data_IF_164270337591
#
_entry.id   IF_164270337591
#
_cell.length_a   1.000
_cell.length_b   1.000
_cell.length_c   1.000
_cell.angle_alpha   90.00
_cell.angle_beta   90.00
_cell.angle_gamma   90.00
#
_symmetry.space_group_name_H-M   'P 1'
#
loop_
_entity.id
_entity.type
_entity.pdbx_description
1 polymer ?
#
# COMPACT_ATOMS: atom_id res chain seq x y z
N UNK A 1 -24.09 12.20 -31.06
CA UNK A 1 -24.21 11.03 -30.57
C UNK A 1 -24.12 11.54 -28.62
N UNK A 2 -25.19 11.85 -28.01
CA UNK A 2 -25.04 11.84 -26.45
C UNK A 2 -25.39 10.50 -26.07
N UNK A 3 -24.87 9.93 -25.04
CA UNK A 3 -25.18 8.83 -24.57
C UNK A 3 -25.56 9.82 -23.18
N UNK A 4 -26.66 9.36 -22.82
CA UNK A 4 -27.83 9.27 -21.58
C UNK A 4 -26.78 8.24 -20.01
N UNK A 5 -25.44 8.92 -20.22
CA UNK A 5 -24.58 8.00 -19.29
C UNK A 5 -23.68 8.84 -18.49
N UNK A 6 -23.31 8.97 -17.29
CA UNK A 6 -22.73 9.76 -16.18
C UNK A 6 -21.34 10.31 -16.73
N UNK A 7 -20.92 9.11 -17.62
CA UNK A 7 -18.97 9.30 -17.81
C UNK A 7 -19.21 7.83 -18.33
N UNK A 8 -17.93 8.54 -19.59
CA UNK A 8 -17.29 7.22 -20.50
C UNK A 8 -15.74 7.57 -20.25
N UNK A 9 -15.37 6.47 -20.63
CA UNK A 9 -13.93 6.35 -20.67
C UNK A 9 -13.01 6.07 -21.88
N UNK A 10 -12.65 6.45 -22.86
CA UNK A 10 -12.01 6.16 -24.01
C UNK A 10 -10.72 5.22 -23.90
N UNK A 11 -10.49 4.60 -24.32
CA UNK A 11 -8.57 3.52 -24.02
C UNK A 11 -8.10 3.94 -25.92
N UNK A 12 -7.12 4.54 -25.96
CA UNK A 12 -6.74 4.80 -27.20
C UNK A 12 -5.14 4.96 -27.64
N UNK A 13 -4.40 3.63 -27.85
CA UNK A 13 -4.99 2.76 -28.27
C UNK A 13 -5.38 1.65 -27.43
N UNK A 14 -6.03 0.29 -28.19
CA UNK A 14 -6.04 -0.74 -27.12
C UNK A 14 -4.84 -1.51 -27.09
N UNK A 15 -4.27 -1.80 -26.01
CA UNK A 15 -2.61 -2.41 -26.36
C UNK A 15 -3.01 -3.64 -27.11
N UNK A 16 -2.14 -4.28 -27.81
CA UNK A 16 -2.01 -5.03 -29.27
C UNK A 16 -3.06 -4.88 -30.19
N UNK A 17 -3.82 -3.70 -30.05
CA UNK A 17 -5.05 -3.74 -31.27
C UNK A 17 -5.34 -2.15 -31.67
N UNK A 18 -5.24 -2.29 -33.14
CA UNK A 18 -5.33 -1.35 -34.04
C UNK A 18 -7.29 -0.76 -33.74
N UNK A 19 -7.51 -0.08 -32.51
CA UNK A 19 -8.99 -0.16 -32.36
C UNK A 19 -9.11 0.74 -31.02
N UNK A 20 -9.86 1.86 -30.57
CA UNK A 20 -10.17 2.68 -29.92
C UNK A 20 -11.21 2.12 -28.89
N UNK A 21 -11.02 1.92 -27.74
CA UNK A 21 -11.78 1.38 -26.62
C UNK A 21 -12.62 2.41 -26.24
N UNK A 22 -14.01 2.16 -26.29
CA UNK A 22 -14.94 3.11 -25.18
C UNK A 22 -15.77 1.99 -24.06
N UNK A 23 -15.37 2.58 -23.04
CA UNK A 23 -16.19 1.69 -21.74
C UNK A 23 -16.79 2.60 -21.65
N UNK A 24 -18.30 2.36 -21.31
CA UNK A 24 -19.67 2.63 -20.86
C UNK A 24 -20.39 2.32 -19.82
N UNK A 25 -20.53 2.86 -18.65
CA UNK A 25 -20.97 2.12 -17.29
C UNK A 25 -22.50 1.69 -17.67
N UNK A 26 -22.33 0.22 -17.01
CA UNK A 26 -23.75 -0.32 -16.60
C UNK A 26 -24.69 0.29 -16.62
N UNK A 27 -25.90 -0.17 -16.85
CA UNK A 27 -27.20 0.68 -16.11
C UNK A 27 -27.33 0.73 -14.60
N UNK A 28 -26.54 -1.12 -14.68
CA UNK A 28 -26.82 -1.69 -13.37
C UNK A 28 -25.32 -1.36 -12.85
N UNK A 29 -24.88 -1.38 -11.71
CA UNK A 29 -23.46 -1.63 -11.07
C UNK A 29 -23.84 -2.60 -10.20
N UNK A 30 -23.02 -3.57 -10.38
CA UNK A 30 -22.65 -4.72 -9.23
C UNK A 30 -21.80 -4.61 -8.43
N UNK A 31 -22.32 -4.81 -7.13
CA UNK A 31 -20.81 -4.73 -6.15
C UNK A 31 -19.76 -5.85 -5.98
N UNK A 32 -18.61 -5.68 -6.14
CA UNK A 32 -17.85 -6.43 -5.50
C UNK A 32 -17.29 -6.85 -4.62
N UNK A 33 -17.80 -7.77 -3.97
CA UNK A 33 -17.61 -7.99 -2.84
C UNK A 33 -16.17 -8.61 -1.86
N UNK A 34 -15.10 -8.17 -1.26
CA UNK A 34 -14.04 -8.72 -0.96
C UNK A 34 -14.13 -10.34 -0.22
N UNK A 35 -15.01 -10.65 0.05
CA UNK A 35 -15.03 -12.25 0.16
C UNK A 35 -15.26 -13.19 -0.67
N UNK A 36 -15.58 -12.64 -1.42
CA UNK A 36 -15.20 -13.47 -3.28
C UNK A 36 -14.07 -13.58 -3.41
N UNK A 37 -13.43 -12.52 -3.62
CA UNK A 37 -12.02 -12.03 -4.22
C UNK A 37 -10.98 -13.19 -3.07
N UNK A 38 -11.10 -12.97 -2.28
CA UNK A 38 -10.40 -13.95 -0.51
C UNK A 38 -10.69 -15.42 -1.30
N UNK A 39 -11.88 -15.80 -1.42
CA UNK A 39 -12.27 -17.31 -1.78
C UNK A 39 -11.33 -17.69 -2.82
N UNK A 40 -10.93 -16.31 -3.72
CA UNK A 40 -10.50 -16.90 -5.23
C UNK A 40 -9.63 -18.03 -5.14
N UNK A 41 -9.32 -18.82 -5.96
CA UNK A 41 -8.29 -19.26 -6.15
C UNK A 41 -6.63 -18.77 -6.48
N UNK A 42 -6.69 -17.61 -7.17
CA UNK A 42 -5.72 -16.71 -7.40
C UNK A 42 -5.42 -16.22 -6.19
N UNK A 43 -6.23 -15.51 -5.17
CA UNK A 43 -5.65 -15.20 -3.91
C UNK A 43 -5.03 -16.59 -2.96
N UNK A 44 -5.80 -17.90 -2.86
CA UNK A 44 -5.50 -18.69 -2.37
C UNK A 44 -4.16 -19.28 -2.74
N UNK A 45 -3.59 -18.92 -3.58
CA UNK A 45 -2.32 -19.29 -4.48
C UNK A 45 -1.62 -18.92 -3.02
N UNK A 46 -0.27 -19.67 -3.01
CA UNK A 46 0.60 -19.46 -1.68
C UNK A 46 1.67 -18.76 -2.30
N UNK A 47 2.00 -18.27 -3.94
CA UNK A 47 3.33 -17.75 -4.20
C UNK A 47 3.17 -15.84 -3.74
N UNK A 48 2.10 -15.11 -3.03
CA UNK A 48 2.10 -14.39 -3.28
C UNK A 48 2.63 -13.89 -1.22
N UNK A 49 3.26 -13.07 -0.98
CA UNK A 49 3.87 -13.26 0.29
C UNK A 49 3.42 -12.21 1.09
N UNK A 50 2.80 -11.32 0.52
CA UNK A 50 2.03 -10.19 1.00
C UNK A 50 0.92 -9.55 -0.08
N UNK A 51 0.14 -10.56 -0.25
CA UNK A 51 -1.34 -10.24 -0.91
C UNK A 51 -2.21 -9.42 -0.89
N UNK A 52 -2.59 -8.88 -1.82
CA UNK A 52 -3.54 -7.63 -1.46
C UNK A 52 -4.61 -7.74 -2.91
N UNK A 53 -5.91 -8.14 -2.16
CA UNK A 53 -6.90 -7.69 -3.13
C UNK A 53 -7.01 -6.31 -3.51
N UNK A 54 -7.37 -6.50 -5.06
CA UNK A 54 -7.73 -4.93 -5.15
C UNK A 54 -9.13 -4.80 -5.91
N UNK A 55 -9.75 -5.78 -6.60
CA UNK A 55 -10.62 -5.76 -6.90
C UNK A 55 -11.13 -6.63 -8.17
N UNK A 56 -12.03 -6.53 -9.52
CA UNK A 56 -12.02 -7.31 -10.45
C UNK A 56 -11.45 -6.47 -11.80
N UNK A 57 -11.30 -7.04 -13.10
CA UNK A 57 -11.12 -6.05 -14.13
C UNK A 57 -12.57 -6.24 -14.55
N UNK A 58 -12.54 -5.64 -15.77
CA UNK A 58 -13.81 -5.64 -16.67
C UNK A 58 -13.92 -6.46 -17.16
N UNK A 59 -13.09 -7.36 -17.48
CA UNK A 59 -13.36 -8.85 -17.70
C UNK A 59 -14.06 -9.87 -16.27
N UNK A 60 -14.45 -9.21 -15.10
CA UNK A 60 -14.75 -9.32 -14.20
C UNK A 60 -13.69 -10.41 -13.48
N UNK A 61 -12.18 -10.63 -13.44
CA UNK A 61 -11.17 -11.59 -13.43
C UNK A 61 -10.77 -10.68 -11.70
N UNK A 62 -10.62 -11.75 -10.68
CA UNK A 62 -10.01 -11.43 -9.62
C UNK A 62 -9.09 -10.62 -9.46
N UNK A 63 -8.33 -9.26 -9.12
CA UNK A 63 -7.16 -8.93 -9.60
C UNK A 63 -6.39 -8.98 -7.98
N UNK A 64 -5.17 -9.73 -8.28
CA UNK A 64 -4.38 -9.89 -6.71
C UNK A 64 -3.00 -9.43 -7.16
N UNK A 65 -2.66 -8.26 -6.38
CA UNK A 65 -1.28 -8.15 -6.32
C UNK A 65 -0.38 -8.61 -4.83
N UNK A 66 0.81 -8.24 -4.98
CA UNK A 66 1.74 -8.71 -3.84
C UNK A 66 2.62 -7.32 -3.58
N UNK A 67 1.99 -7.15 -1.98
CA UNK A 67 3.42 -5.53 -1.71
C UNK A 67 4.14 -6.05 -1.62
N UNK A 68 5.04 -7.21 -1.68
CA UNK A 68 5.98 -7.43 -1.13
C UNK A 68 6.69 -7.10 -2.69
N UNK A 69 6.22 -7.19 -3.84
CA UNK A 69 6.99 -7.43 -4.96
C UNK A 69 6.59 -5.64 -5.70
N UNK A 70 5.74 -5.02 -5.30
CA UNK A 70 5.63 -3.54 -5.50
C UNK A 70 6.77 -3.00 -4.25
N UNK A 71 7.62 -2.28 -4.59
CA UNK A 71 8.66 -1.51 -3.57
C UNK A 71 7.55 -0.58 -2.60
N UNK A 72 6.75 -0.07 -2.81
CA UNK A 72 5.86 0.84 -1.96
C UNK A 72 4.33 1.33 -2.95
N UNK A 73 3.74 1.64 -2.04
CA UNK A 73 2.41 1.65 -2.81
C UNK A 73 1.75 3.46 -2.50
N UNK A 74 1.45 4.10 -3.49
CA UNK A 74 0.85 5.43 -3.34
C UNK A 74 -0.42 5.23 -3.74
N UNK A 75 -1.60 5.73 -2.92
CA UNK A 75 -3.20 5.64 -3.47
C UNK A 75 -3.42 7.17 -3.17
N UNK A 76 -3.96 8.21 -3.98
CA UNK A 76 -4.81 8.65 -4.78
C UNK A 76 -6.27 8.74 -5.25
N UNK A 77 -6.90 9.44 -4.32
CA UNK A 77 -8.61 9.75 -4.83
C UNK A 77 -9.19 10.87 -4.41
N UNK A 78 -10.16 11.34 -4.66
CA UNK A 78 -10.78 12.35 -3.94
C UNK A 78 -11.44 11.67 -3.06
N UNK A 79 -12.57 12.46 -2.35
CA UNK A 79 -13.24 12.40 -1.04
C UNK A 79 -14.58 11.55 -1.86
N UNK A 80 -15.00 10.67 -1.20
CA UNK A 80 -15.88 9.52 -1.21
C UNK A 80 -15.86 8.60 -2.43
N UNK A 81 -14.05 8.59 -3.29
CA UNK A 81 -13.84 7.75 -4.46
C UNK A 81 -13.73 6.62 -4.26
N UNK A 82 -14.04 6.21 -2.62
CA UNK A 82 -13.44 4.41 -2.85
C UNK A 82 -11.56 4.11 -1.97
N UNK A 83 -11.19 5.65 -1.73
CA UNK A 83 -9.79 5.12 -1.40
C UNK A 83 -9.59 5.05 -0.02
N UNK A 84 -10.72 4.91 0.88
CA UNK A 84 -10.40 4.23 2.42
C UNK A 84 -10.98 3.05 2.19
N UNK A 85 -12.12 2.24 1.40
CA UNK A 85 -12.74 0.81 1.23
C UNK A 85 -11.11 0.04 0.69
N UNK A 86 -10.15 0.77 -0.18
CA UNK A 86 -9.18 0.39 -0.48
C UNK A 86 -7.66 0.16 0.11
N UNK A 87 -7.86 0.83 1.32
CA UNK A 87 -6.89 0.86 2.03
C UNK A 87 -7.29 -0.44 3.69
N UNK A 88 -8.91 -0.28 3.53
CA UNK A 88 -9.15 -1.27 4.36
C UNK A 88 -9.25 -3.18 3.68
N UNK A 89 -9.37 -2.91 2.24
CA UNK A 89 -9.43 -4.04 1.63
C UNK A 89 -7.97 -4.80 1.89
N UNK A 90 -6.84 -3.25 1.45
CA UNK A 90 -5.54 -4.19 1.41
C UNK A 90 -5.38 -4.93 3.22
N UNK A 91 -5.72 -3.89 3.69
CA UNK A 91 -4.93 -4.41 5.35
C UNK A 91 -5.79 -5.63 5.68
N UNK A 92 -7.40 -5.90 5.15
CA UNK A 92 -7.43 -7.12 5.78
C UNK A 92 -7.12 -8.52 4.55
N UNK A 93 -7.02 -7.81 3.31
CA UNK A 93 -6.24 -9.14 2.32
C UNK A 93 -5.34 -9.58 3.55
N UNK A 94 -4.38 -8.68 3.81
CA UNK A 94 -3.12 -9.21 5.02
C UNK A 94 -3.33 -9.96 6.05
N UNK A 95 -4.52 -9.25 6.91
CA UNK A 95 -4.62 -10.04 8.25
C UNK A 95 -5.77 -11.73 8.04
N UNK A 96 -6.39 -11.65 6.91
CA UNK A 96 -6.66 -13.31 6.44
C UNK A 96 -5.95 -14.03 6.06
N UNK A 97 -4.83 -13.43 5.48
CA UNK A 97 -3.74 -14.49 5.31
C UNK A 97 -2.46 -14.77 5.96
N UNK A 98 -2.12 -13.68 6.90
CA UNK A 98 -0.86 -13.93 7.48
C UNK A 98 -1.38 -13.29 9.16
N UNK A 99 -0.60 -14.44 9.71
CA UNK A 99 -0.36 -13.93 11.01
C UNK A 99 0.58 -13.06 12.00
N UNK A 100 0.26 -12.45 12.89
CA UNK A 100 1.01 -11.62 14.07
C UNK A 100 2.80 -11.38 13.71
N UNK A 101 2.67 -13.09 13.95
CA UNK A 101 4.32 -12.96 13.99
C UNK A 101 4.75 -12.82 12.33
N UNK A 102 4.69 -13.18 11.14
CA UNK A 102 4.88 -12.91 9.93
C UNK A 102 4.57 -11.57 9.28
N UNK A 103 3.51 -10.72 9.88
CA UNK A 103 3.45 -9.39 9.62
C UNK A 103 3.44 -8.54 10.70
N UNK A 104 3.60 -7.23 10.85
CA UNK A 104 3.55 -6.34 11.76
C UNK A 104 2.64 -4.69 10.78
N UNK A 105 1.86 -4.12 11.39
CA UNK A 105 1.18 -2.63 11.07
C UNK A 105 2.18 -1.77 11.92
N UNK A 106 2.62 -0.55 11.27
CA UNK A 106 2.10 0.69 11.83
C UNK A 106 1.09 1.12 11.28
N UNK A 107 0.15 2.10 11.95
CA UNK A 107 -0.92 2.73 11.48
C UNK A 107 -0.30 4.46 11.72
N UNK A 108 -0.61 5.10 10.54
CA UNK A 108 -0.73 7.02 11.44
C UNK A 108 -1.96 6.93 10.54
N UNK A 109 -2.94 7.71 11.44
CA UNK A 109 -4.03 8.15 11.36
C UNK A 109 -4.06 9.57 11.87
N UNK A 110 -4.14 10.97 11.58
CA UNK A 110 -3.94 11.92 11.90
C UNK A 110 -5.35 12.03 12.68
N UNK A 111 -6.26 11.81 11.37
CA UNK A 111 -7.63 12.23 11.57
C UNK A 111 -8.87 11.48 13.09
N UNK A 112 -8.47 10.42 12.76
CA UNK A 112 -8.33 9.43 13.95
C UNK A 112 -9.86 8.76 13.53
N UNK A 113 -10.48 8.53 12.19
CA UNK A 113 -11.71 8.39 11.52
C UNK A 113 -11.34 7.07 11.13
N UNK A 114 -10.34 6.75 9.54
CA UNK A 114 -10.17 5.62 9.12
C UNK A 114 -9.56 4.07 9.89
N UNK A 115 -8.55 4.50 10.39
CA UNK A 115 -7.77 3.62 10.75
C UNK A 115 -7.80 2.70 12.14
N UNK A 116 -8.28 3.63 12.92
CA UNK A 116 -8.69 3.62 14.61
C UNK A 116 -9.59 2.42 15.05
N UNK A 117 -10.48 1.74 13.58
CA UNK A 117 -11.33 0.50 14.10
C UNK A 117 -9.94 -0.73 14.49
N UNK A 118 -8.81 -0.31 13.90
CA UNK A 118 -7.93 -1.53 14.33
C UNK A 118 -6.95 -1.40 15.24
N UNK A 119 -7.33 -0.44 16.19
CA UNK A 119 -6.77 -0.36 17.23
C UNK A 119 -6.97 -1.61 18.17
N UNK A 120 -5.69 -2.70 18.59
CA UNK A 120 -6.20 -3.51 19.55
C UNK A 120 -5.21 -4.80 18.99
N UNK A 121 -5.69 -4.68 17.09
CA UNK A 121 -5.24 -6.09 16.81
C UNK A 121 -3.68 -6.02 17.30
N UNK A 122 -3.42 -7.51 17.10
CA UNK A 122 -2.22 -8.12 17.89
C UNK A 122 -0.99 -8.12 16.30
N UNK A 123 -1.65 -7.50 15.17
CA UNK A 123 -0.72 -7.14 14.21
C UNK A 123 -0.19 -6.23 14.61
N UNK A 124 -0.88 -4.85 15.31
CA UNK A 124 -0.02 -3.52 15.62
C UNK A 124 1.10 -3.45 16.45
N UNK A 125 2.56 -3.22 15.72
CA UNK A 125 3.67 -2.96 16.76
C UNK A 125 3.36 -2.07 17.94
N UNK A 126 2.76 -0.91 17.69
CA UNK A 126 2.39 0.35 17.93
C UNK A 126 0.59 0.60 18.64
N UNK A 127 0.50 1.18 19.38
CA UNK A 127 -0.73 2.01 19.18
C UNK A 127 -1.03 3.19 18.07
N UNK A 128 -2.18 2.78 17.13
CA UNK A 128 -2.29 3.75 16.22
C UNK A 128 -2.06 5.27 16.25
N UNK A 129 -1.45 6.07 15.41
CA UNK A 129 -0.17 7.56 15.63
C UNK A 129 -1.61 8.21 14.99
N UNK A 130 -1.96 9.35 15.97
CA UNK A 130 -2.12 10.31 15.72
C UNK A 130 -1.77 11.71 15.70
N UNK A 131 -1.11 11.72 16.23
CA UNK A 131 0.14 12.68 16.81
C UNK A 131 1.10 13.17 15.15
N UNK A 132 1.48 14.15 14.51
CA UNK A 132 2.01 14.01 13.60
C UNK A 132 3.75 14.29 13.97
N UNK A 133 3.76 14.93 14.89
CA UNK A 133 5.34 14.89 15.60
C UNK A 133 5.77 13.61 15.76
N UNK A 134 4.25 12.60 16.62
CA UNK A 134 4.82 11.06 16.91
C UNK A 134 5.36 10.53 15.55
N UNK A 135 4.21 11.05 14.54
CA UNK A 135 4.54 10.18 12.92
C UNK A 135 5.99 10.41 12.53
N UNK A 136 6.37 11.28 12.28
CA UNK A 136 7.62 11.59 12.34
C UNK A 136 9.10 10.87 12.69
N UNK A 137 9.05 10.50 14.17
CA UNK A 137 9.60 10.49 15.16
C UNK A 137 9.11 8.65 14.72
N UNK A 138 8.07 8.09 14.75
CA UNK A 138 8.11 6.58 13.89
C UNK A 138 9.02 6.49 12.65
N UNK A 139 8.70 7.06 11.98
CA UNK A 139 9.49 7.07 10.38
C UNK A 139 11.12 6.97 10.85
N UNK A 140 11.34 7.74 11.69
CA UNK A 140 12.51 7.95 11.98
C UNK A 140 12.80 6.59 12.70
N UNK A 141 12.51 5.85 13.31
CA UNK A 141 12.60 4.63 14.18
C UNK A 141 12.58 3.49 13.14
N UNK A 142 11.62 3.58 11.93
CA UNK A 142 11.34 2.70 11.28
C UNK A 142 12.73 2.46 10.01
N UNK A 143 13.72 3.89 10.08
CA UNK A 143 14.80 3.76 9.71
C UNK A 143 15.76 3.16 10.24
N UNK A 144 15.90 3.36 11.40
CA UNK A 144 16.60 2.90 12.63
C UNK A 144 16.67 1.27 12.03
N UNK A 145 15.18 0.96 12.97
CA UNK A 145 15.13 -0.94 12.20
C UNK A 145 15.67 -1.60 11.24
N UNK A 146 15.46 -0.86 9.57
CA UNK A 146 16.10 -1.17 8.49
C UNK A 146 17.52 -1.28 8.53
N UNK A 147 17.98 -0.13 8.73
CA UNK A 147 19.61 -0.31 9.46
C UNK A 147 20.00 -1.35 10.07
N UNK A 148 19.09 -1.81 11.39
CA UNK A 148 19.82 -2.79 12.47
C UNK A 148 19.11 -4.61 11.29
N UNK A 149 18.02 -4.66 10.17
CA UNK A 149 18.12 -5.48 9.64
C UNK A 149 19.25 -5.75 8.20
N UNK A 150 19.66 -4.88 8.24
CA UNK A 150 20.88 -4.64 7.46
C UNK A 150 21.99 -5.30 7.59
N UNK A 151 22.30 -4.99 9.07
CA UNK A 151 23.86 -5.34 10.29
C UNK A 151 23.33 -6.94 9.96
N UNK A 152 22.08 -7.22 10.75
CA UNK A 152 21.69 -8.74 11.08
C UNK A 152 22.02 -9.53 9.66
N UNK A 153 21.31 -9.08 8.47
CA UNK A 153 21.53 -9.79 7.69
C UNK A 153 23.06 -10.28 6.95
N UNK A 154 24.16 -8.95 7.14
CA UNK A 154 25.12 -9.15 6.75
C UNK A 154 25.92 -10.07 7.72
N UNK A 155 25.77 -9.74 9.01
CA UNK A 155 26.36 -10.52 9.81
C UNK A 155 25.97 -12.13 9.51
N UNK A 156 24.65 -12.78 8.95
CA UNK A 156 24.10 -14.19 8.55
C UNK A 156 24.69 -14.19 6.97
N UNK A 157 25.00 -13.22 6.64
CA UNK A 157 25.68 -13.86 5.07
C UNK A 157 24.49 -14.19 4.18
N UNK A 158 23.41 -12.87 4.56
CA UNK A 158 22.06 -12.96 3.73
C UNK A 158 21.91 -11.84 3.11
N UNK A 159 21.04 -11.61 2.09
CA UNK A 159 20.76 -10.45 1.63
C UNK A 159 19.34 -9.46 1.54
N UNK A 160 18.33 -10.21 2.35
CA UNK A 160 17.21 -9.84 2.40
C UNK A 160 16.38 -11.36 3.58
N UNK A 161 15.22 -10.36 4.04
CA UNK A 161 14.43 -10.80 4.32
C UNK A 161 14.38 -12.07 5.19
N UNK A 162 13.67 -13.06 3.56
CA UNK A 162 13.68 -14.01 3.11
C UNK A 162 14.49 -14.78 3.80
N UNK A 163 15.77 -14.23 3.19
CA UNK A 163 16.74 -15.39 3.19
C UNK A 163 17.38 -15.43 4.76
N UNK A 164 17.38 -14.11 5.53
CA UNK A 164 17.50 -14.23 6.76
C UNK A 164 15.70 -15.05 7.48
N UNK A 165 15.34 -14.88 7.25
CA UNK A 165 14.01 -15.83 7.93
C UNK A 165 14.50 -17.46 7.57
N UNK A 166 14.79 -17.59 6.50
CA UNK A 166 15.09 -18.77 6.07
C UNK A 166 16.51 -19.48 6.64
N UNK A 167 17.23 -19.06 6.73
CA UNK A 167 18.69 -19.22 7.67
C UNK A 167 18.17 -19.55 9.30
N UNK A 168 17.42 -18.70 10.06
CA UNK A 168 17.23 -18.39 11.08
C UNK A 168 16.09 -19.95 11.48
N UNK A 169 15.39 -20.18 10.50
CA UNK A 169 14.56 -21.47 10.53
C UNK A 169 16.03 -22.93 10.49
N UNK A 170 16.95 -22.42 9.55
CA UNK A 170 17.37 -23.62 9.52
C UNK A 170 18.52 -23.85 10.91
N UNK A 171 18.67 -22.71 11.73
CA UNK A 171 20.20 -22.92 12.85
C UNK A 171 19.40 -23.54 14.02
N UNK A 172 18.07 -23.96 14.08
CA UNK A 172 17.73 -24.79 15.50
C UNK A 172 18.24 -23.80 16.51
N UNK A 173 17.97 -22.50 16.76
CA UNK A 173 18.55 -21.77 17.80
C UNK A 173 17.19 -21.42 18.31
N UNK A 174 17.03 -20.89 19.28
CA UNK A 174 15.64 -19.82 19.52
C UNK A 174 15.77 -18.79 19.03
N UNK A 175 16.25 -18.26 18.00
CA UNK A 175 15.88 -17.26 17.28
C UNK A 175 14.34 -17.30 16.51
N UNK A 176 14.30 -16.42 16.44
CA UNK A 176 12.45 -15.96 16.16
C UNK A 176 12.51 -15.56 14.14
N UNK A 177 11.89 -15.74 13.16
CA UNK A 177 12.28 -14.77 12.36
C UNK A 177 11.72 -14.01 12.10
N UNK A 178 12.34 -12.39 11.39
CA UNK A 178 11.77 -11.41 11.42
C UNK A 178 10.35 -10.97 10.65
N UNK A 179 9.41 -10.87 11.37
CA UNK A 179 8.16 -9.83 10.25
C UNK A 179 8.59 -8.94 9.67
N UNK A 180 7.69 -9.23 8.57
CA UNK A 180 7.34 -7.93 7.72
C UNK A 180 7.21 -6.65 8.22
N UNK A 181 7.29 -5.50 7.79
CA UNK A 181 6.53 -3.89 8.72
C UNK A 181 5.71 -3.35 8.13
N UNK A 182 4.62 -3.39 7.85
CA UNK A 182 3.70 -2.57 6.79
C UNK A 182 3.17 -1.17 7.62
N UNK A 183 3.87 -0.41 7.06
CA UNK A 183 3.28 1.30 7.27
C UNK A 183 2.56 1.61 6.39
N UNK A 184 1.18 2.07 7.00
CA UNK A 184 -0.13 2.62 6.57
C UNK A 184 -0.53 3.96 6.90
N UNK A 185 -0.25 5.16 6.18
CA UNK A 185 -0.63 6.43 6.07
C UNK A 185 -1.78 6.89 5.62
N UNK A 186 -3.00 7.07 6.39
CA UNK A 186 -4.13 7.39 5.46
C UNK A 186 -4.38 8.65 4.88
N UNK A 187 -3.63 9.52 5.68
CA UNK A 187 -3.42 10.71 4.56
C UNK A 187 -2.00 11.81 4.68
N UNK A 188 -1.32 11.18 3.66
CA UNK A 188 -0.01 11.44 3.65
C UNK A 188 0.15 13.54 3.90
N UNK A 189 -1.13 14.17 3.01
CA UNK A 189 -0.91 15.74 3.24
C UNK A 189 -0.91 16.31 4.49
N UNK A 190 -1.94 15.16 5.62
CA UNK A 190 -1.35 16.49 6.99
C UNK A 190 0.11 16.02 7.47
N UNK A 191 1.11 15.05 6.94
CA UNK A 191 2.35 15.13 6.85
C UNK A 191 3.02 16.30 6.21
N UNK A 192 2.83 16.00 5.06
CA UNK A 192 3.14 17.26 3.88
C UNK A 192 3.25 18.72 4.65
N UNK A 193 2.09 18.85 5.32
CA UNK A 193 1.34 20.49 5.20
C UNK A 193 2.48 20.53 6.51
N UNK A 194 2.41 19.83 7.78
CA UNK A 194 2.69 20.33 9.19
C UNK A 194 4.77 20.31 9.28
N UNK A 195 5.26 18.86 8.40
CA UNK A 195 6.58 19.26 7.97
C UNK A 195 6.55 18.66 6.92
N UNK A 196 6.89 19.39 5.73
CA UNK A 196 7.14 18.75 4.38
C UNK A 196 8.72 18.11 4.30
N UNK A 197 9.78 18.74 4.80
CA UNK A 197 11.07 18.67 4.21
C UNK A 197 10.98 17.10 5.06
N UNK A 198 11.15 17.30 6.87
CA UNK A 198 10.93 16.20 7.38
C UNK A 198 10.52 14.52 7.23
N UNK A 199 9.11 14.88 6.57
CA UNK A 199 8.50 13.85 6.18
C UNK A 199 8.79 13.29 4.49
N UNK A 200 9.26 14.52 3.69
CA UNK A 200 9.40 13.64 2.28
C UNK A 200 10.90 12.97 2.46
N UNK A 201 11.79 13.59 3.36
CA UNK A 201 13.41 12.95 3.59
C UNK A 201 12.83 11.52 4.35
N UNK A 202 12.32 11.35 5.28
CA UNK A 202 11.89 9.77 5.58
C UNK A 202 11.40 9.09 5.11
N UNK A 203 10.41 9.62 4.04
CA UNK A 203 9.52 8.59 2.80
C UNK A 203 10.40 8.27 2.01
N UNK A 204 11.08 9.45 1.69
CA UNK A 204 12.13 8.81 0.28
C UNK A 204 13.00 7.91 1.06
N UNK A 205 14.07 8.30 1.59
CA UNK A 205 14.71 7.30 2.54
C UNK A 205 14.56 6.35 2.70
N UNK A 206 13.11 5.72 3.25
CA UNK A 206 12.73 4.75 3.79
C UNK A 206 12.38 3.92 2.01
N UNK A 207 11.65 4.51 1.29
CA UNK A 207 11.32 4.27 0.16
C UNK A 207 12.69 3.65 -0.89
N UNK A 208 13.47 4.34 -0.73
CA UNK A 208 14.80 3.66 -1.39
C UNK A 208 15.51 2.61 -1.15
N UNK A 209 15.53 2.75 0.67
CA UNK A 209 16.33 1.09 0.99
C UNK A 209 15.57 -0.08 1.08
N UNK A 210 14.37 0.31 1.74
CA UNK A 210 13.22 -0.94 2.78
C UNK A 210 12.88 -2.05 2.09
N UNK A 211 13.38 -2.12 0.28
CA UNK A 211 13.22 -3.51 -0.63
C UNK A 211 13.27 -4.55 0.28
N UNK A 212 14.76 -4.44 0.34
CA UNK A 212 15.13 -5.98 1.24
C UNK A 212 15.13 -6.36 2.78
N UNK A 213 14.49 -5.24 2.87
CA UNK A 213 14.48 -5.28 4.48
C UNK A 213 12.58 -5.80 5.21
N UNK A 214 12.13 -6.10 3.93
CA UNK A 214 10.82 -6.40 4.42
C UNK A 214 9.96 -5.24 5.08
N UNK A 215 10.49 -4.40 4.68
CA UNK A 215 9.62 -3.26 5.44
C UNK A 215 8.86 -2.56 4.22
N UNK A 216 7.64 -1.91 4.12
CA UNK A 216 6.72 -1.33 2.75
C UNK A 216 5.77 -0.47 3.47
N UNK A 217 5.94 0.62 2.70
CA UNK A 217 4.90 1.35 2.58
C UNK A 217 3.41 1.75 1.84
N UNK A 218 2.91 1.83 2.47
CA UNK A 218 1.49 2.35 1.58
C UNK A 218 1.10 3.70 2.19
N UNK A 219 0.83 4.58 1.37
CA UNK A 219 0.82 6.21 1.58
C UNK A 219 -0.19 6.61 0.78
N UNK A 220 -1.14 7.22 1.20
CA UNK A 220 -2.59 7.80 0.78
C UNK A 220 -2.80 8.94 0.85
N UNK A 221 -3.40 9.88 0.13
CA UNK A 221 -3.80 10.86 0.27
C UNK A 221 -5.20 11.30 -0.83
N UNK A 222 -6.16 12.15 -0.32
CA UNK A 222 -6.57 12.49 -0.85
C UNK A 222 -6.51 14.34 -1.47
N UNK A 223 -5.58 14.73 -1.41
CA UNK A 223 -5.10 15.62 -2.30
C UNK A 223 -3.90 15.58 -2.99
N UNK A 224 -4.53 14.96 -4.01
CA UNK A 224 -2.98 14.83 -5.25
C UNK A 224 -2.64 15.65 -6.15
N UNK A 225 -2.14 17.04 -4.85
CA UNK A 225 -1.33 18.49 -5.65
C UNK A 225 0.18 18.11 -5.68
N UNK A 226 0.63 18.46 -6.28
CA UNK A 226 2.44 18.66 -6.69
C UNK A 226 2.84 19.07 -5.69
N UNK A 227 2.21 19.74 -4.41
CA UNK A 227 3.06 19.91 -3.42
C UNK A 227 2.88 18.70 -1.78
N UNK A 228 1.88 18.05 -2.32
CA UNK A 228 1.92 16.57 -1.43
C UNK A 228 2.55 15.21 -2.03
N UNK A 229 2.43 15.11 -3.48
CA UNK A 229 2.96 14.27 -4.14
C UNK A 229 4.23 14.85 -4.90
N UNK A 230 5.14 15.33 -4.20
CA UNK A 230 6.46 15.69 -5.28
C UNK A 230 6.92 14.91 -6.11
N UNK A 231 7.88 15.37 -6.69
CA UNK A 231 8.99 15.12 -8.03
C UNK A 231 9.27 13.76 -7.35
N UNK A 232 10.34 13.87 -5.81
CA UNK A 232 10.90 13.03 -4.89
C UNK A 232 9.91 11.61 -4.34
N UNK A 233 8.99 11.99 -4.11
CA UNK A 233 7.71 10.96 -4.02
C UNK A 233 7.51 10.16 -5.26
N UNK A 234 7.34 10.72 -6.31
CA UNK A 234 6.81 10.20 -7.35
C UNK A 234 7.92 9.15 -8.10
N UNK A 235 9.20 10.04 -7.67
CA UNK A 235 10.17 8.39 -8.31
C UNK A 235 10.14 7.41 -7.05
N UNK A 236 9.88 7.75 -5.97
CA UNK A 236 10.44 7.02 -4.78
C UNK A 236 9.14 6.00 -4.98
N UNK A 237 7.89 6.19 -5.32
CA UNK A 237 6.62 5.34 -5.15
C UNK A 237 5.94 5.13 -6.65
N UNK A 238 6.43 4.20 -7.04
CA UNK A 238 6.12 3.85 -9.06
C UNK A 238 5.00 3.08 -8.65
N UNK A 239 4.77 2.22 -7.78
CA UNK A 239 3.30 1.47 -7.79
C UNK A 239 2.11 2.71 -7.43
N UNK A 240 1.06 2.80 -8.18
CA UNK A 240 0.38 3.77 -7.76
C UNK A 240 -0.92 3.51 -8.48
N UNK A 241 -2.08 3.53 -7.24
CA UNK A 241 -3.67 3.39 -7.30
C UNK A 241 -4.18 4.82 -7.45
N UNK A 242 -4.92 5.00 -8.70
CA UNK A 242 -5.72 6.15 -8.64
C UNK A 242 -7.20 5.93 -8.56
N UNK A 243 -7.87 6.17 -7.36
CA UNK A 243 -9.36 6.67 -7.28
C UNK A 243 -9.82 7.70 -8.11
N UNK A 244 -11.24 7.23 -8.19
CA UNK A 244 -11.47 8.98 -8.92
C UNK A 244 -11.07 10.29 -8.66
N UNK A 245 -10.73 11.40 -8.96
CA UNK A 245 -10.23 12.55 -9.03
C UNK A 245 -10.43 13.71 -9.64
N UNK A 246 -10.81 14.85 -9.14
CA UNK A 246 -11.57 16.15 -9.73
C UNK A 246 -11.11 16.61 -11.19
N UNK A 247 -9.81 16.64 -11.33
CA UNK A 247 -9.53 16.59 -12.56
C UNK A 247 -8.35 16.40 -13.36
N UNK A 248 -8.40 16.12 -14.50
CA UNK A 248 -7.19 15.65 -15.35
C UNK A 248 -5.75 16.27 -14.98
N UNK A 249 -5.67 17.22 -14.34
CA UNK A 249 -4.36 17.67 -13.23
C UNK A 249 -4.15 17.13 -12.55
N UNK A 250 -4.97 16.73 -11.46
CA UNK A 250 -4.86 15.70 -10.66
C UNK A 250 -4.37 14.23 -10.82
N UNK A 251 -5.01 13.77 -12.07
CA UNK A 251 -5.09 12.42 -12.24
C UNK A 251 -3.56 12.40 -12.92
N UNK A 252 -2.76 13.08 -13.53
CA UNK A 252 -1.25 13.60 -13.98
C UNK A 252 -0.37 13.55 -12.91
N UNK A 253 -0.60 14.00 -11.85
CA UNK A 253 -0.26 14.33 -10.98
C UNK A 253 0.19 12.96 -10.49
#
# INVERSE_FOLDING_TARGET
>A
MSFAVASVRIEAPIPGKNAVGIEVPNRMRINVYLKEILQSSEFQNRKYKLPIALGIDIGGKPIIADLAELPHLLIAGATGSGKSVCINNIILSIIYKLNPETVKFIMIDPKRVELNIYNGIPHLLIPIITDISQAIKVLNWVISEMEKRFKIFAEAGVRNLDGYNEYVRNINNDTKPLPYIIIVIDELADLMLSSPVKAEESLCRLAQMTRATGIHLIIATQRPSVDIITGSIKVNFPSRIAFAVSTQVDSRT
#
